data_IF_620138410537
#
_entry.id   IF_620138410537
#
_cell.length_a   1.000
_cell.length_b   1.000
_cell.length_c   1.000
_cell.angle_alpha   90.00
_cell.angle_beta   90.00
_cell.angle_gamma   90.00
#
_symmetry.space_group_name_H-M   'P 1'
#
loop_
_entity.id
_entity.type
_entity.pdbx_description
1 polymer ?
#
# COMPACT_ATOMS: atom_id res chain seq x y z
N UNK A 1 13.68 -26.23 -2.63
CA UNK A 1 13.19 -25.96 -1.46
C UNK A 1 11.20 -25.61 -2.60
N UNK A 2 10.26 -26.00 -2.56
CA UNK A 2 9.28 -25.77 -3.38
C UNK A 2 8.54 -24.12 -3.59
N UNK A 3 8.60 -23.37 -4.71
CA UNK A 3 8.63 -22.19 -4.74
C UNK A 3 6.61 -22.16 -4.81
N UNK A 4 6.07 -22.96 -4.01
CA UNK A 4 4.46 -22.40 -3.98
C UNK A 4 4.72 -20.92 -3.41
N UNK A 5 3.27 -19.91 -3.88
CA UNK A 5 3.12 -18.88 -3.00
C UNK A 5 2.03 -19.64 -1.86
N UNK A 6 2.37 -18.49 -0.51
CA UNK A 6 1.57 -19.12 0.25
C UNK A 6 0.26 -19.42 0.36
N UNK A 7 -0.55 -20.35 0.41
CA UNK A 7 -2.04 -21.07 0.33
C UNK A 7 -2.60 -19.96 1.41
N UNK A 8 -3.68 -19.47 1.03
CA UNK A 8 -4.09 -18.47 2.36
C UNK A 8 -5.09 -19.47 3.33
N UNK A 9 -5.03 -19.43 4.12
CA UNK A 9 -5.46 -19.71 5.77
C UNK A 9 -7.13 -19.49 5.65
N UNK A 10 -7.48 -18.33 4.82
CA UNK A 10 -8.54 -18.00 4.96
C UNK A 10 -10.24 -17.77 4.11
N UNK A 11 -8.69 -17.47 2.57
CA UNK A 11 -9.55 -17.11 1.72
C UNK A 11 -10.08 -18.65 0.82
N UNK A 12 -10.61 -18.59 0.25
CA UNK A 12 -11.59 -19.94 -0.82
C UNK A 12 -10.20 -19.81 -1.73
N UNK A 13 -10.04 -20.77 -2.78
CA UNK A 13 -9.37 -20.99 -4.17
C UNK A 13 -10.84 -21.29 -5.09
N UNK A 14 -10.52 -20.40 -6.22
CA UNK A 14 -9.70 -19.57 -6.66
C UNK A 14 -9.64 -17.93 -5.69
N UNK A 15 -8.40 -17.38 -5.56
CA UNK A 15 -8.28 -16.28 -4.82
C UNK A 15 -8.84 -15.00 -5.22
N UNK A 16 -9.72 -14.48 -4.83
CA UNK A 16 -11.06 -13.87 -5.52
C UNK A 16 -10.82 -12.36 -4.33
N UNK A 17 -10.52 -11.17 -5.28
CA UNK A 17 -10.59 -10.07 -4.68
C UNK A 17 -11.45 -8.84 -5.26
N UNK A 18 -11.81 -8.17 -4.44
CA UNK A 18 -12.91 -7.11 -4.35
C UNK A 18 -12.53 -5.54 -4.49
N UNK A 19 -12.17 -5.07 -5.45
CA UNK A 19 -11.84 -3.37 -5.01
C UNK A 19 -13.18 -2.60 -4.85
N UNK A 20 -12.81 -2.05 -3.67
CA UNK A 20 -13.96 -1.38 -2.81
C UNK A 20 -13.56 -0.19 -3.15
N UNK A 21 -13.99 0.64 -4.06
CA UNK A 21 -13.44 2.76 -4.56
C UNK A 21 -14.13 3.52 -3.45
N UNK A 22 -13.63 3.76 -2.95
CA UNK A 22 -14.17 4.57 -2.14
C UNK A 22 -13.99 6.46 -1.85
N UNK A 23 -14.83 7.09 -3.05
CA UNK A 23 -14.20 8.49 -3.44
C UNK A 23 -14.80 9.32 -2.30
N UNK A 24 -13.80 8.84 -0.75
CA UNK A 24 -14.67 10.12 0.69
C UNK A 24 -13.65 11.45 0.79
N UNK A 25 -13.62 12.33 1.41
CA UNK A 25 -13.18 13.63 1.67
C UNK A 25 -13.56 14.33 3.01
N UNK A 26 -14.70 13.44 3.49
CA UNK A 26 -15.30 14.31 4.65
C UNK A 26 -14.84 14.06 5.68
N UNK A 27 -13.75 13.76 5.87
CA UNK A 27 -13.29 13.07 7.47
C UNK A 27 -11.84 13.97 7.47
N UNK A 28 -12.18 15.22 6.84
CA UNK A 28 -10.91 15.67 6.87
C UNK A 28 -10.63 17.38 5.90
N UNK A 29 -10.21 18.17 5.61
CA UNK A 29 -10.10 19.35 5.02
C UNK A 29 -9.84 20.09 4.03
N UNK A 30 -8.84 19.05 3.44
CA UNK A 30 -8.05 18.91 2.11
C UNK A 30 -8.85 18.29 1.07
N UNK A 31 -9.86 18.87 0.21
CA UNK A 31 -9.97 18.51 -0.77
C UNK A 31 -9.22 17.62 -2.08
N UNK A 32 -9.99 16.60 -2.61
CA UNK A 32 -9.00 16.11 -3.49
C UNK A 32 -8.58 14.56 -3.04
N UNK A 33 -8.67 13.98 -1.91
CA UNK A 33 -8.53 12.45 -1.22
C UNK A 33 -9.41 11.59 -1.66
N UNK A 34 -10.25 12.52 -2.50
CA UNK A 34 -11.61 11.44 -3.11
C UNK A 34 -11.25 11.18 -4.67
N UNK A 35 -10.24 11.75 -4.59
CA UNK A 35 -9.94 11.44 -6.33
C UNK A 35 -8.65 10.26 -6.29
N UNK A 36 -8.15 10.04 -4.90
CA UNK A 36 -7.17 9.17 -4.87
C UNK A 36 -7.58 7.25 -5.38
N UNK A 37 -9.05 6.74 -5.38
CA UNK A 37 -9.34 5.86 -5.44
C UNK A 37 -9.46 5.56 -7.46
N UNK A 38 -10.05 7.00 -8.21
CA UNK A 38 -10.06 7.05 -9.29
C UNK A 38 -8.88 7.12 -9.80
N UNK A 39 -8.00 7.39 -9.11
CA UNK A 39 -6.42 7.98 -9.85
C UNK A 39 -5.74 6.23 -9.62
N UNK A 40 -5.91 5.62 -8.70
CA UNK A 40 -4.93 4.04 -8.50
C UNK A 40 -6.07 3.16 -9.84
N UNK A 41 -7.32 3.28 -10.14
CA UNK A 41 -7.55 2.74 -10.97
C UNK A 41 -7.54 2.77 -12.02
N UNK A 42 -7.40 3.89 -12.58
CA UNK A 42 -6.76 4.60 -13.89
C UNK A 42 -5.69 4.08 -14.26
N UNK A 43 -4.76 4.07 -13.17
CA UNK A 43 -3.30 3.41 -13.10
C UNK A 43 -3.00 2.11 -13.58
N UNK A 44 -4.06 1.42 -13.85
CA UNK A 44 -4.25 0.12 -13.93
C UNK A 44 -4.23 -0.88 -13.04
N UNK A 45 -4.20 -0.81 -11.83
CA UNK A 45 -4.34 -1.57 -10.68
C UNK A 45 -5.01 -2.82 -10.92
N UNK A 46 -6.53 -2.82 -11.43
CA UNK A 46 -7.66 -4.26 -11.15
C UNK A 46 -6.45 -4.76 -12.55
N UNK A 47 -6.13 -4.55 -13.83
CA UNK A 47 -5.63 -5.19 -14.56
C UNK A 47 -4.21 -5.44 -14.13
N UNK A 48 -3.37 -5.21 -13.34
CA UNK A 48 -2.20 -5.34 -12.81
C UNK A 48 -2.27 -6.81 -11.64
N UNK A 49 -3.42 -6.56 -11.02
CA UNK A 49 -4.29 -7.65 -9.93
C UNK A 49 -4.31 -8.83 -10.48
N UNK A 50 -4.89 -8.85 -11.68
CA UNK A 50 -5.73 -9.98 -12.58
C UNK A 50 -4.22 -10.34 -12.81
N UNK A 51 -3.32 -9.97 -13.67
CA UNK A 51 -2.15 -10.57 -14.25
C UNK A 51 -1.75 -11.18 -13.11
N UNK A 52 -1.50 -11.08 -11.95
CA UNK A 52 -0.97 -11.94 -10.67
C UNK A 52 -1.85 -12.77 -10.15
N UNK A 53 -2.55 -13.28 -11.09
CA UNK A 53 -3.97 -14.29 -10.62
C UNK A 53 -4.95 -14.38 -9.56
N UNK A 54 -4.89 -13.40 -9.54
CA UNK A 54 -6.19 -12.85 -8.69
C UNK A 54 -7.55 -12.93 -9.76
N UNK A 55 -8.98 -13.52 -9.12
CA UNK A 55 -10.12 -13.18 -9.82
C UNK A 55 -10.62 -11.66 -9.36
N UNK A 56 -10.71 -10.38 -10.31
CA UNK A 56 -10.47 -9.00 -9.50
C UNK A 56 -12.15 -9.01 -10.23
N UNK A 57 -12.78 -8.39 -9.15
CA UNK A 57 -14.33 -7.77 -8.76
C UNK A 57 -14.08 -6.46 -8.96
N UNK A 58 -14.73 -5.65 -9.59
CA UNK A 58 -14.69 -4.26 -9.69
C UNK A 58 -15.84 -3.83 -10.38
N UNK A 59 -17.19 -3.38 -9.98
CA UNK A 59 -17.82 -3.18 -10.13
C UNK A 59 -18.09 -1.22 -10.15
N UNK A 60 -17.36 -0.79 -10.41
CA UNK A 60 -16.94 0.71 -10.07
C UNK A 60 -16.82 1.56 -8.69
N UNK A 61 -16.35 2.48 -8.89
CA UNK A 61 -16.67 3.32 -7.53
C UNK A 61 -17.85 3.48 -6.72
N UNK A 62 -17.94 3.83 -4.98
CA UNK A 62 -18.47 3.43 -4.97
C UNK A 62 -19.24 4.88 -4.53
N UNK A 63 -20.25 5.75 -5.16
CA UNK A 63 -20.85 6.78 -5.50
C UNK A 63 -21.75 7.02 -3.89
N UNK A 64 -21.17 7.83 -3.10
CA UNK A 64 -21.61 7.86 -1.36
C UNK A 64 -22.85 9.79 -1.88
N UNK A 65 -22.74 10.05 -2.56
CA UNK A 65 -23.12 11.43 -3.36
C UNK A 65 -25.24 11.91 -2.89
N UNK A 66 -25.03 10.20 -2.68
CA UNK A 66 -26.93 10.17 -2.14
C UNK A 66 -27.01 10.01 -0.68
N UNK A 67 -25.64 9.94 -0.29
CA UNK A 67 -25.47 10.30 1.39
C UNK A 67 -25.35 11.25 1.55
N UNK A 68 -26.38 12.78 1.46
CA UNK A 68 -26.16 13.72 1.71
C UNK A 68 -27.25 14.22 3.53
N UNK A 69 -25.81 15.00 4.00
CA UNK A 69 -26.48 15.20 5.20
C UNK A 69 -26.86 16.71 5.11
N UNK A 70 -27.86 17.47 4.53
CA UNK A 70 -28.38 18.51 3.78
C UNK A 70 -27.81 19.78 5.16
N UNK A 71 -27.49 19.31 6.43
CA UNK A 71 -27.07 19.89 7.68
C UNK A 71 -26.64 18.84 8.18
N UNK A 72 -24.88 19.58 8.48
CA UNK A 72 -24.38 18.29 9.50
C UNK A 72 -23.50 19.44 10.64
N UNK A 73 -24.00 20.15 11.36
CA UNK A 73 -23.65 21.29 12.44
C UNK A 73 -22.62 20.16 13.06
N UNK A 74 -21.37 20.79 13.85
CA UNK A 74 -20.66 19.85 14.37
C UNK A 74 -21.19 19.07 15.54
N UNK A 75 -20.47 18.35 16.50
CA UNK A 75 -20.65 17.53 17.53
C UNK A 75 -19.12 18.08 18.38
N UNK A 76 -19.47 18.64 19.41
CA UNK A 76 -18.48 19.16 19.57
C UNK A 76 -17.70 19.69 19.35
N UNK A 77 -16.26 18.86 18.67
CA UNK A 77 -15.16 19.41 18.25
C UNK A 77 -15.48 18.98 16.62
N UNK A 78 -16.32 18.01 16.09
CA UNK A 78 -15.77 16.92 15.46
C UNK A 78 -16.97 17.65 14.23
N UNK A 79 -16.08 17.44 13.40
CA UNK A 79 -16.24 17.72 11.64
C UNK A 79 -16.87 16.47 10.94
N UNK A 80 -18.30 16.95 10.58
CA UNK A 80 -18.82 16.28 9.22
C UNK A 80 -19.40 14.99 10.34
N UNK A 81 -19.83 14.82 11.45
CA UNK A 81 -19.91 13.75 12.20
C UNK A 81 -20.90 12.33 11.82
N UNK A 82 -21.79 13.16 10.96
CA UNK A 82 -22.86 12.07 10.50
C UNK A 82 -22.93 11.80 8.97
N UNK A 83 -22.08 12.64 8.19
CA UNK A 83 -21.53 12.42 7.14
C UNK A 83 -20.58 11.36 7.21
N UNK A 84 -19.78 11.49 7.45
CA UNK A 84 -18.67 10.20 8.28
C UNK A 84 -19.03 9.45 8.89
N UNK A 85 -19.85 9.38 9.59
CA UNK A 85 -20.73 8.24 9.83
C UNK A 85 -21.54 7.55 9.04
N UNK A 86 -22.08 8.18 8.51
CA UNK A 86 -23.00 7.34 7.43
C UNK A 86 -22.38 6.63 6.03
N UNK A 87 -21.37 7.33 5.28
CA UNK A 87 -20.74 6.91 4.59
C UNK A 87 -19.57 5.98 5.05
N UNK A 88 -19.21 5.50 6.13
CA UNK A 88 -18.29 4.37 7.16
C UNK A 88 -19.28 3.48 7.43
N UNK A 89 -20.60 3.43 7.99
CA UNK A 89 -21.71 2.24 7.78
C UNK A 89 -22.05 1.83 6.63
N UNK A 90 -22.02 2.53 5.33
CA UNK A 90 -22.42 1.84 4.22
C UNK A 90 -21.12 1.14 3.47
N UNK A 91 -19.96 1.81 3.88
CA UNK A 91 -18.74 0.86 3.75
C UNK A 91 -18.57 -0.57 4.38
N UNK A 92 -19.05 -0.46 5.49
CA UNK A 92 -18.84 -1.35 6.14
C UNK A 92 -19.84 -2.69 6.06
N UNK A 93 -20.99 -2.21 5.41
CA UNK A 93 -22.01 -3.08 4.74
C UNK A 93 -21.45 -4.40 3.41
N UNK A 94 -20.63 -3.12 2.75
CA UNK A 94 -20.24 -3.26 1.46
C UNK A 94 -18.84 -4.45 1.72
N UNK A 95 -18.19 -4.15 2.40
CA UNK A 95 -16.55 -4.58 2.69
C UNK A 95 -16.98 -6.08 3.41
N UNK A 96 -18.14 -5.56 4.44
CA UNK A 96 -18.89 -7.25 5.24
C UNK A 96 -19.32 -8.23 4.31
N UNK A 97 -19.89 -7.95 3.07
CA UNK A 97 -20.66 -8.85 1.84
C UNK A 97 -19.56 -9.40 1.33
N UNK A 98 -18.64 -8.76 0.73
CA UNK A 98 -17.53 -9.13 0.49
C UNK A 98 -16.62 -10.90 1.17
N UNK A 99 -16.24 -9.69 2.57
CA UNK A 99 -15.53 -10.85 3.50
C UNK A 99 -16.14 -11.92 3.67
N UNK A 100 -17.77 -12.07 3.81
CA UNK A 100 -18.94 -13.19 3.98
C UNK A 100 -18.17 -14.10 2.96
N UNK A 101 -18.43 -13.64 1.35
CA UNK A 101 -17.89 -14.22 0.12
C UNK A 101 -16.65 -15.02 0.15
N UNK A 102 -16.16 -14.89 0.92
CA UNK A 102 -14.37 -14.97 1.42
C UNK A 102 -13.71 -14.33 -0.13
N UNK A 103 -14.11 -13.22 -0.19
CA UNK A 103 -13.34 -12.05 -1.22
C UNK A 103 -12.98 -11.15 -0.20
N UNK A 104 -11.23 -10.94 -0.64
CA UNK A 104 -10.26 -10.05 0.29
C UNK A 104 -11.30 -8.50 -0.71
N UNK A 105 -11.43 -7.94 0.28
CA UNK A 105 -11.67 -6.59 0.31
C UNK A 105 -10.59 -5.95 -0.09
N UNK A 106 -10.11 -5.14 -1.21
CA UNK A 106 -9.45 -4.34 -1.34
C UNK A 106 -9.61 -2.63 -1.14
N UNK A 107 -10.09 -2.51 0.04
CA UNK A 107 -10.28 -0.89 0.10
C UNK A 107 -9.64 0.15 -0.70
N UNK A 108 -9.47 0.81 -1.93
CA UNK A 108 -9.29 2.37 -2.22
C UNK A 108 -9.74 3.47 -1.77
N UNK A 109 -9.24 3.47 -0.96
CA UNK A 109 -10.01 5.06 0.25
C UNK A 109 -9.47 6.28 -0.51
N UNK A 110 -10.41 7.32 0.03
CA UNK A 110 -10.24 9.05 0.45
C UNK A 110 -9.71 9.03 1.75
N UNK A 111 -9.79 9.59 2.61
CA UNK A 111 -9.40 10.27 4.06
C UNK A 111 -9.37 8.74 4.44
N UNK A 112 -8.84 8.42 5.92
CA UNK A 112 -8.36 7.45 6.49
C UNK A 112 -9.69 7.56 7.90
N UNK A 113 -10.42 8.13 8.20
CA UNK A 113 -12.30 7.42 8.68
C UNK A 113 -12.55 6.58 8.06
N UNK A 114 -12.44 5.76 6.71
CA UNK A 114 -13.13 4.90 5.93
C UNK A 114 -12.73 3.97 6.77
N UNK A 115 -11.42 3.83 7.72
CA UNK A 115 -11.15 2.61 8.55
C UNK A 115 -12.53 2.08 9.35
N UNK A 116 -12.90 2.91 10.12
CA UNK A 116 -13.79 2.66 10.52
C UNK A 116 -14.92 1.67 10.11
N UNK A 117 -15.15 1.94 8.57
CA UNK A 117 -16.12 0.84 8.18
C UNK A 117 -15.56 0.15 7.59
N UNK A 118 -13.90 -0.09 7.00
CA UNK A 118 -13.31 -1.33 6.74
C UNK A 118 -13.29 -2.32 7.83
N UNK A 119 -12.92 -1.68 8.88
CA UNK A 119 -12.46 -2.80 9.99
C UNK A 119 -13.53 -3.32 10.89
N UNK A 120 -14.83 -2.76 10.93
CA UNK A 120 -15.88 -3.06 10.93
C UNK A 120 -16.72 -4.04 10.13
N UNK A 121 -16.55 -3.62 9.09
CA UNK A 121 -16.89 -4.81 8.20
C UNK A 121 -16.50 -6.17 7.45
N UNK A 122 -15.19 -6.00 7.82
CA UNK A 122 -14.19 -6.91 7.93
C UNK A 122 -14.20 -8.24 9.16
N UNK A 123 -14.47 -7.11 10.25
CA UNK A 123 -14.50 -8.17 11.51
C UNK A 123 -16.16 -8.47 12.24
N UNK A 124 -17.06 -8.51 11.18
CA UNK A 124 -18.19 -9.09 11.15
C UNK A 124 -18.02 -10.57 10.57
N UNK A 125 -16.88 -11.08 9.87
CA UNK A 125 -16.64 -12.04 9.34
C UNK A 125 -15.49 -12.95 9.93
N UNK A 126 -14.55 -11.72 10.56
CA UNK A 126 -13.33 -12.41 11.21
C UNK A 126 -13.63 -11.54 12.51
N UNK A 127 -14.11 -11.67 13.33
CA UNK A 127 -14.01 -11.17 14.88
C UNK A 127 -12.79 -10.99 15.60
N UNK A 128 -12.62 -12.21 15.21
CA UNK A 128 -10.74 -11.97 15.77
C UNK A 128 -9.70 -11.81 15.14
N UNK A 129 -9.89 -10.99 14.31
CA UNK A 129 -8.61 -10.27 13.47
C UNK A 129 -7.68 -9.76 14.38
N UNK A 130 -6.55 -9.26 13.71
CA UNK A 130 -5.93 -8.38 14.19
C UNK A 130 -5.67 -7.19 12.94
N UNK A 131 -5.38 -6.09 13.35
CA UNK A 131 -4.73 -4.62 12.51
C UNK A 131 -3.24 -4.83 12.65
N UNK A 132 -2.52 -4.71 11.42
CA UNK A 132 -1.41 -3.89 11.36
C UNK A 132 -1.85 -2.31 11.07
N UNK A 133 -1.50 -1.73 11.52
CA UNK A 133 -1.82 -0.37 11.07
C UNK A 133 -0.31 0.67 10.60
N UNK A 134 -0.20 1.07 9.64
CA UNK A 134 1.21 1.57 8.97
C UNK A 134 0.74 3.13 8.28
N UNK A 135 1.07 3.66 9.12
CA UNK A 135 1.08 5.27 9.49
C UNK A 135 2.02 6.24 10.16
N UNK A 136 2.28 7.13 9.69
CA UNK A 136 2.76 7.97 10.57
C UNK A 136 2.20 8.74 11.55
N UNK A 137 1.10 8.67 11.74
CA UNK A 137 -0.18 9.05 12.85
C UNK A 137 -0.61 8.13 13.25
N UNK A 138 -1.59 8.64 14.74
CA UNK A 138 -1.88 7.79 15.72
C UNK A 138 -3.18 6.95 15.25
N UNK A 139 -4.21 8.32 14.44
CA UNK A 139 -4.97 8.11 13.86
C UNK A 139 -6.05 7.18 15.01
N UNK A 140 -6.25 8.11 16.65
CA UNK A 140 -6.69 6.98 17.49
C UNK A 140 -6.76 8.42 18.38
N UNK A 141 -7.21 9.85 18.37
CA UNK A 141 -7.68 10.73 18.73
C UNK A 141 -9.11 10.77 19.28
N UNK A 142 -9.82 10.95 20.79
CA UNK A 142 -10.94 10.95 20.44
C UNK A 142 -11.80 12.19 20.66
N UNK A 143 -13.13 12.09 20.67
CA UNK A 143 -13.65 13.28 20.20
C UNK A 143 -13.58 14.71 21.71
N UNK A 144 -12.75 14.25 22.70
CA UNK A 144 -11.77 14.41 23.58
C UNK A 144 -10.41 14.92 23.38
N UNK A 145 -9.78 14.56 22.91
CA UNK A 145 -8.41 14.89 23.14
C UNK A 145 -7.78 15.54 21.66
N UNK A 146 -8.91 15.42 20.23
CA UNK A 146 -8.40 15.79 19.02
C UNK A 146 -8.64 17.77 19.22
N UNK A 147 -7.65 18.33 18.37
CA UNK A 147 -7.14 19.74 18.57
C UNK A 147 -8.07 19.40 17.55
N UNK A 148 -7.96 19.04 16.19
CA UNK A 148 -8.57 19.67 14.33
C UNK A 148 -9.96 19.16 14.41
N UNK A 149 -10.31 18.51 15.33
CA UNK A 149 -11.85 17.66 15.05
C UNK A 149 -12.25 17.01 13.40
N UNK A 150 -10.83 16.86 12.90
CA UNK A 150 -11.04 16.28 11.47
C UNK A 150 -11.40 14.52 12.08
N UNK A 151 -12.19 14.16 11.52
CA UNK A 151 -12.45 12.70 11.93
C UNK A 151 -11.28 11.48 11.02
N UNK A 152 -10.46 11.80 10.20
CA UNK A 152 -9.82 10.87 10.21
C UNK A 152 -8.63 10.70 10.80
N UNK A 153 -8.23 11.46 11.61
CA UNK A 153 -7.36 11.06 13.02
C UNK A 153 -8.14 10.40 13.98
N UNK A 154 -9.19 9.86 14.24
CA UNK A 154 -9.69 9.52 14.85
C UNK A 154 -10.19 7.98 14.95
N UNK A 155 -10.15 7.52 13.59
CA UNK A 155 -10.82 5.72 13.49
C UNK A 155 -10.73 4.71 14.39
N UNK A 156 -9.22 4.83 14.70
CA UNK A 156 -8.83 3.80 15.61
C UNK A 156 -9.42 3.82 16.95
N UNK A 157 -10.16 4.88 17.84
CA UNK A 157 -10.70 5.26 18.67
C UNK A 157 -12.18 4.64 19.18
N UNK A 158 -12.41 5.19 18.16
CA UNK A 158 -13.97 4.59 17.58
C UNK A 158 -13.84 2.88 17.53
N UNK A 159 -13.49 2.53 16.85
CA UNK A 159 -12.81 0.71 16.88
C UNK A 159 -12.48 0.14 18.19
N UNK A 160 -12.04 0.96 18.91
CA UNK A 160 -11.47 0.34 20.44
C UNK A 160 -12.45 0.78 21.03
N UNK A 161 -13.68 1.48 21.14
CA UNK A 161 -14.41 2.26 21.96
C UNK A 161 -13.82 3.13 23.05
N UNK A 162 -12.89 3.82 22.22
CA UNK A 162 -12.76 4.88 23.81
C UNK A 162 -13.14 6.41 23.35
N UNK A 163 -13.43 6.75 24.62
CA UNK A 163 -14.00 8.22 24.43
C UNK A 163 -15.15 8.28 24.81
N UNK A 164 -15.96 9.43 24.74
CA UNK A 164 -17.51 9.82 25.43
C UNK A 164 -17.98 8.83 23.93
N UNK A 165 -19.65 8.32 24.00
CA UNK A 165 -19.63 7.45 23.11
C UNK A 165 -20.87 8.80 22.57
N UNK A 166 -20.88 8.76 21.06
CA UNK A 166 -21.39 9.89 20.10
C UNK A 166 -22.68 8.49 19.23
N UNK A 167 -23.92 9.27 19.55
CA UNK A 167 -25.09 8.42 18.96
C UNK A 167 -24.87 7.75 17.50
N UNK A 168 -24.70 9.05 17.13
CA UNK A 168 -24.29 9.23 15.32
C UNK A 168 -23.27 7.92 15.18
N UNK A 169 -22.54 7.08 15.95
CA UNK A 169 -21.85 6.10 15.51
C UNK A 169 -22.07 4.87 16.41
N UNK A 170 -23.00 4.91 17.00
CA UNK A 170 -23.37 3.73 17.69
C UNK A 170 -23.45 2.37 16.84
N UNK A 171 -23.24 2.22 15.37
CA UNK A 171 -22.79 1.02 14.55
C UNK A 171 -21.84 0.76 14.18
N UNK A 172 -20.61 1.34 15.57
CA UNK A 172 -19.12 1.04 15.21
C UNK A 172 -19.76 0.26 16.61
N UNK A 173 -19.30 -1.16 16.57
CA UNK A 173 -18.95 -2.35 17.63
C UNK A 173 -17.56 -2.22 17.88
N UNK A 174 -16.74 -2.11 19.37
CA UNK A 174 -15.79 -2.35 19.61
C UNK A 174 -15.20 -3.69 19.53
N UNK A 175 -14.96 -4.20 18.60
CA UNK A 175 -14.53 -5.13 18.63
C UNK A 175 -12.88 -5.76 18.42
N UNK A 176 -12.27 -4.86 17.82
CA UNK A 176 -10.92 -4.20 18.23
C UNK A 176 -10.25 -4.32 19.18
N UNK A 177 -9.47 -5.39 19.91
CA UNK A 177 -8.86 -4.88 21.67
C UNK A 177 -7.19 -4.24 20.89
N UNK A 178 -6.82 -3.41 22.11
CA UNK A 178 -5.47 -3.18 21.94
C UNK A 178 -4.07 -4.24 22.23
N UNK A 179 -4.73 -5.60 22.38
CA UNK A 179 -3.06 -6.54 22.23
C UNK A 179 -3.43 -7.07 20.35
N UNK A 180 -4.56 -6.86 19.80
CA UNK A 180 -4.40 -6.89 18.62
C UNK A 180 -4.65 -5.77 17.39
N UNK A 181 -3.99 -4.66 18.26
CA UNK A 181 -3.96 -3.43 17.33
C UNK A 181 -1.92 -3.36 17.25
N UNK A 182 -1.29 -2.96 16.28
CA UNK A 182 0.10 -2.68 16.04
C UNK A 182 0.26 -1.63 14.83
N UNK A 183 1.34 -0.74 15.28
CA UNK A 183 1.54 0.56 14.89
C UNK A 183 2.94 0.00 14.32
N UNK A 184 3.23 0.83 13.19
CA UNK A 184 4.46 0.49 12.26
C UNK A 184 4.36 2.24 11.80
N UNK A 185 5.66 3.11 11.89
CA UNK A 185 5.91 4.15 11.22
C UNK A 185 5.75 5.45 11.56
N UNK A 186 5.18 5.32 13.08
CA UNK A 186 4.74 6.63 13.92
C UNK A 186 5.91 7.41 13.62
N UNK A 187 5.52 8.35 14.01
CA UNK A 187 6.40 9.78 13.98
C UNK A 187 5.79 11.65 13.78
N UNK A 188 4.53 11.25 13.93
CA UNK A 188 3.47 12.65 14.15
C UNK A 188 2.55 11.99 15.44
N UNK A 189 2.94 12.25 16.36
CA UNK A 189 1.82 11.39 17.41
C UNK A 189 1.40 12.68 18.59
N UNK A 190 0.01 12.52 18.55
CA UNK A 190 -0.34 13.97 19.58
C UNK A 190 0.02 13.85 21.08
N UNK A 191 -0.27 14.34 21.85
CA UNK A 191 -0.49 14.15 23.13
C UNK A 191 -1.11 13.25 23.71
N UNK A 192 -2.28 13.90 23.40
CA UNK A 192 -3.44 12.86 23.72
C UNK A 192 -3.44 11.49 23.10
N UNK A 193 -3.05 11.43 21.62
CA UNK A 193 -2.91 9.75 21.75
C UNK A 193 -1.49 9.14 21.96
N UNK A 194 -0.60 9.95 22.13
CA UNK A 194 0.78 8.91 23.15
C UNK A 194 -0.14 8.88 24.64
N UNK A 195 -0.61 9.22 25.32
CA UNK A 195 -1.28 9.43 26.46
C UNK A 195 -2.01 7.81 26.00
N UNK A 196 -3.26 8.08 25.21
CA UNK A 196 -3.91 6.67 24.96
C UNK A 196 -2.91 5.11 24.65
N UNK A 197 -2.19 5.50 23.50
CA UNK A 197 -1.01 4.24 23.71
C UNK A 197 -0.73 4.17 24.76
N UNK A 198 0.12 4.29 25.66
CA UNK A 198 0.81 4.08 26.72
C UNK A 198 -0.38 3.57 27.83
N UNK A 199 -1.95 3.78 27.93
CA UNK A 199 -2.66 3.66 29.11
C UNK A 199 -3.40 2.43 28.58
N UNK A 200 -3.45 2.10 26.87
CA UNK A 200 -4.23 0.93 26.72
C UNK A 200 -3.13 -0.23 26.75
N UNK A 201 -1.47 0.49 26.74
CA UNK A 201 -0.42 -0.96 26.23
C UNK A 201 -0.37 -1.24 24.79
N UNK A 202 -0.92 0.03 23.77
CA UNK A 202 -0.88 -0.68 22.77
C UNK A 202 0.33 -0.34 22.07
N UNK A 203 0.85 -1.52 21.30
CA UNK A 203 2.41 -1.38 20.72
C UNK A 203 2.13 -0.44 19.61
N UNK A 204 3.61 0.16 19.23
CA UNK A 204 3.41 0.92 18.48
C UNK A 204 5.29 0.65 18.25
N UNK A 205 5.97 0.63 16.70
CA UNK A 205 6.86 0.94 16.55
C UNK A 205 6.72 1.93 15.63
N UNK A 206 7.40 3.39 15.94
CA UNK A 206 7.75 4.23 15.71
C UNK A 206 9.16 4.46 14.43
N UNK A 207 9.48 5.41 14.22
CA UNK A 207 10.12 5.45 13.31
C UNK A 207 11.65 5.40 14.01
N UNK A 208 11.62 5.68 15.28
CA UNK A 208 12.67 5.03 16.24
C UNK A 208 13.61 3.58 16.25
N UNK A 209 12.22 2.59 16.80
CA UNK A 209 12.28 1.38 16.16
C UNK A 209 12.47 1.04 15.10
N UNK A 210 12.24 1.71 14.26
CA UNK A 210 12.74 1.29 12.85
C UNK A 210 14.20 1.43 12.52
N UNK A 211 14.85 2.63 12.59
CA UNK A 211 15.94 3.22 12.49
C UNK A 211 16.51 1.95 13.39
N UNK A 212 16.33 1.92 14.66
CA UNK A 212 16.73 0.75 15.59
C UNK A 212 17.49 -0.64 15.31
N UNK A 213 16.55 -1.08 14.93
CA UNK A 213 16.11 -2.75 14.52
C UNK A 213 16.22 -3.34 12.76
N UNK A 214 15.87 -1.61 11.93
CA UNK A 214 15.53 -2.01 10.84
C UNK A 214 14.28 -2.93 10.78
N UNK A 215 13.46 -2.34 9.46
CA UNK A 215 11.94 -2.64 9.34
C UNK A 215 11.75 -4.24 9.04
N UNK A 216 13.10 -5.01 8.97
CA UNK A 216 12.74 -6.83 9.12
C UNK A 216 12.34 -7.00 10.30
N UNK A 217 12.72 -6.59 11.57
CA UNK A 217 13.18 -7.22 12.53
C UNK A 217 11.70 -6.33 13.42
N UNK A 218 11.16 -5.54 13.37
CA UNK A 218 10.37 -4.48 12.96
C UNK A 218 8.81 -5.59 13.11
N UNK A 219 8.37 -5.54 11.51
CA UNK A 219 7.85 -6.36 11.02
C UNK A 219 7.47 -7.61 12.30
N UNK A 220 8.35 -8.50 12.01
CA UNK A 220 8.83 -9.69 12.95
C UNK A 220 7.97 -9.67 14.14
N UNK A 221 8.74 -8.50 15.27
CA UNK A 221 8.12 -8.08 16.46
C UNK A 221 6.96 -7.70 16.48
N UNK A 222 6.07 -6.62 15.47
CA UNK A 222 4.92 -6.74 15.32
C UNK A 222 3.88 -7.82 15.14
N UNK A 223 4.21 -8.64 14.25
CA UNK A 223 3.54 -9.68 14.13
C UNK A 223 3.65 -11.02 15.11
N UNK A 224 4.67 -11.19 15.93
CA UNK A 224 4.85 -11.45 17.08
C UNK A 224 3.99 -11.30 18.28
N UNK A 225 3.63 -9.80 18.24
CA UNK A 225 2.69 -8.88 19.25
C UNK A 225 0.73 -9.69 19.04
N UNK A 226 0.43 -9.66 17.74
CA UNK A 226 -0.55 -9.36 17.08
C UNK A 226 -1.39 -10.63 16.95
N UNK A 227 0.09 -11.46 16.40
CA UNK A 227 -0.22 -13.00 15.81
C UNK A 227 0.62 -14.01 15.65
N UNK A 228 1.06 -14.01 16.71
CA UNK A 228 2.23 -14.90 16.73
C UNK A 228 2.73 -16.47 16.33
N UNK A 229 1.17 -16.98 16.02
CA UNK A 229 0.61 -18.15 15.51
C UNK A 229 0.95 -18.05 13.97
N UNK A 230 0.86 -17.03 13.71
CA UNK A 230 0.23 -16.72 12.39
C UNK A 230 -0.95 -17.81 11.66
N UNK A 231 -1.78 -17.82 12.69
CA UNK A 231 -3.12 -18.32 12.60
C UNK A 231 -4.59 -17.95 12.76
N UNK A 232 -4.41 -16.23 12.63
CA UNK A 232 -5.24 -14.85 13.11
C UNK A 232 -5.45 -14.06 11.45
N UNK A 233 -6.59 -13.98 11.27
CA UNK A 233 -7.04 -13.04 10.52
C UNK A 233 -6.38 -11.90 10.05
N UNK A 234 -4.95 -10.97 9.40
CA UNK A 234 -5.05 -9.70 9.43
C UNK A 234 -6.07 -8.97 8.46
N UNK A 235 -6.70 -7.66 9.00
CA UNK A 235 -6.55 -6.75 8.44
C UNK A 235 -5.25 -5.88 8.16
N UNK A 236 -4.70 -5.29 7.74
CA UNK A 236 -3.66 -4.43 7.01
C UNK A 236 -4.47 -2.87 6.53
N UNK A 237 -4.57 -1.99 7.40
CA UNK A 237 -4.62 -0.16 7.13
C UNK A 237 -3.43 0.15 7.00
N UNK A 238 -2.98 0.55 5.57
CA UNK A 238 -1.86 1.28 5.07
C UNK A 238 -2.00 2.74 4.50
N UNK A 239 -2.21 3.83 5.31
CA UNK A 239 -1.63 4.91 4.77
C UNK A 239 -0.65 5.69 4.05
N UNK A 240 -0.48 6.11 2.75
CA UNK A 240 0.83 6.30 1.91
C UNK A 240 1.37 7.41 2.55
N UNK A 241 1.42 8.27 3.99
CA UNK A 241 2.01 9.23 4.66
C UNK A 241 2.51 8.24 5.37
N UNK A 242 2.72 6.98 5.80
CA UNK A 242 3.71 6.32 6.00
C UNK A 242 5.05 6.45 5.76
N UNK A 243 5.10 6.45 4.63
CA UNK A 243 6.34 7.04 3.86
C UNK A 243 6.90 7.76 3.40
N UNK A 244 8.15 8.12 3.50
CA UNK A 244 8.83 9.47 2.83
C UNK A 244 7.90 10.23 2.48
N UNK A 245 7.83 11.50 2.23
CA UNK A 245 7.45 12.56 1.39
C UNK A 245 7.96 12.23 0.04
N UNK A 246 9.18 11.74 -0.18
CA UNK A 246 10.37 11.64 -1.09
C UNK A 246 9.98 10.53 -1.91
N UNK A 247 9.09 9.76 -1.35
CA UNK A 247 8.51 8.54 -2.25
C UNK A 247 7.01 8.52 -2.25
N UNK A 248 6.27 9.09 -1.37
CA UNK A 248 5.20 9.77 -1.65
C UNK A 248 4.40 11.02 -0.97
N UNK A 249 4.78 12.21 -2.22
CA UNK A 249 4.50 13.30 -1.93
C UNK A 249 3.15 13.74 -1.39
N UNK A 250 2.00 13.00 -2.51
CA UNK A 250 0.82 13.85 -2.96
C UNK A 250 -0.15 13.05 -1.70
N UNK A 251 0.06 13.40 -0.86
CA UNK A 251 -0.86 13.17 0.74
C UNK A 251 -1.26 14.54 1.58
N UNK A 252 -2.45 14.09 1.97
CA UNK A 252 -3.17 15.37 2.90
C UNK A 252 -1.78 15.71 4.25
N UNK A 253 -1.21 14.98 4.78
CA UNK A 253 -0.47 15.41 6.11
C UNK A 253 0.99 14.66 6.11
N UNK A 254 1.44 15.18 5.28
CA UNK A 254 3.78 14.03 4.81
C UNK A 254 4.41 15.01 6.16
N UNK A 255 4.73 13.94 6.44
CA UNK A 255 6.20 14.04 7.46
C UNK A 255 7.05 12.82 7.35
N UNK A 256 8.12 14.26 7.00
CA UNK A 256 9.57 13.87 7.19
C UNK A 256 9.93 13.07 7.67
N UNK A 257 11.58 11.88 7.40
CA UNK A 257 12.02 10.79 8.27
C UNK A 257 10.81 9.51 8.00
N UNK A 258 9.87 9.40 7.01
CA UNK A 258 9.44 8.34 6.82
C UNK A 258 9.65 7.15 6.25
N UNK A 259 8.88 6.10 6.08
CA UNK A 259 9.28 4.79 5.70
C UNK A 259 10.02 4.69 4.21
N UNK A 260 11.05 4.03 3.73
CA UNK A 260 11.23 4.27 2.35
C UNK A 260 10.49 3.08 1.30
N UNK A 261 10.48 3.48 0.22
CA UNK A 261 9.76 3.01 -0.54
C UNK A 261 10.06 0.97 -0.35
N UNK A 262 11.86 0.81 -0.08
CA UNK A 262 11.85 -0.79 0.29
C UNK A 262 11.37 -1.10 1.28
N UNK A 263 10.92 -0.56 2.35
CA UNK A 263 10.51 -0.74 4.05
C UNK A 263 8.81 -0.66 3.95
N UNK A 264 8.31 0.13 3.11
CA UNK A 264 6.68 0.01 2.83
C UNK A 264 6.94 -1.57 2.25
N UNK A 265 7.11 -1.79 1.14
CA UNK A 265 6.91 -3.24 0.13
C UNK A 265 7.56 -4.64 1.17
N UNK A 266 7.99 -3.85 2.19
CA UNK A 266 8.92 -5.37 3.37
C UNK A 266 7.83 -5.48 4.03
N UNK A 267 6.80 -4.80 4.53
CA UNK A 267 5.77 -4.90 5.26
C UNK A 267 5.09 -5.58 4.40
N UNK A 268 4.76 -5.35 3.46
CA UNK A 268 3.55 -5.59 2.43
C UNK A 268 3.93 -7.10 2.26
N UNK A 269 4.85 -7.54 1.81
CA UNK A 269 5.40 -9.16 1.35
C UNK A 269 5.71 -9.78 2.60
N UNK A 270 5.73 -9.26 3.48
CA UNK A 270 5.68 -10.05 4.99
C UNK A 270 4.29 -10.43 5.40
N UNK A 271 3.83 -9.66 5.30
CA UNK A 271 2.35 -9.91 5.46
C UNK A 271 1.80 -10.99 4.39
N UNK A 272 1.66 -10.85 3.37
CA UNK A 272 1.11 -11.42 2.05
C UNK A 272 1.59 -12.94 2.64
N UNK A 273 3.62 -13.17 2.66
CA UNK A 273 3.66 -14.27 3.60
C UNK A 273 3.41 -15.22 4.58
N UNK A 274 2.41 -14.34 5.49
CA UNK A 274 1.80 -14.95 6.54
C UNK A 274 0.63 -15.95 5.74
N UNK A 275 0.38 -16.03 4.77
CA UNK A 275 -1.02 -16.10 4.64
C UNK A 275 -2.79 -15.77 5.10
N UNK A 276 -2.06 -14.85 6.18
CA UNK A 276 -3.16 -14.32 6.69
C UNK A 276 -4.31 -12.92 6.74
N UNK A 277 -3.82 -12.57 5.56
CA UNK A 277 -4.16 -11.03 5.05
C UNK A 277 -5.75 -11.57 4.56
N UNK A 278 -7.12 -10.61 5.00
CA UNK A 278 -7.91 -10.88 5.00
C UNK A 278 -8.28 -9.77 4.48
N UNK A 279 -7.97 -8.08 4.84
CA UNK A 279 -8.79 -7.00 4.65
C UNK A 279 -7.44 -6.07 4.00
N UNK A 280 -7.37 -5.21 3.05
CA UNK A 280 -6.34 -4.16 2.86
C UNK A 280 -6.74 -3.06 1.83
N UNK A 281 -6.52 -2.25 3.21
CA UNK A 281 -6.99 -0.57 2.78
C UNK A 281 -5.29 0.49 2.19
N UNK A 282 -5.64 0.97 0.99
CA UNK A 282 -5.17 2.07 0.81
C UNK A 282 -5.21 3.66 0.87
N UNK A 283 -5.17 3.99 1.99
CA UNK A 283 -5.41 5.48 2.28
C UNK A 283 -5.01 6.93 1.79
N UNK A 284 -5.24 7.68 1.53
CA UNK A 284 -4.62 9.08 1.74
C UNK A 284 -4.01 9.78 0.54
N UNK A 285 -4.31 8.73 -0.67
CA UNK A 285 -3.98 9.20 -1.96
C UNK A 285 -4.22 10.23 -2.36
N UNK A 286 -3.89 11.95 -2.35
CA UNK A 286 -4.49 12.88 -2.94
C UNK A 286 -3.67 13.66 -4.24
N UNK A 287 -4.56 13.01 -5.23
CA UNK A 287 -4.03 13.57 -6.51
C UNK A 287 -3.70 15.00 -6.33
N UNK A 288 -4.79 16.04 -5.89
CA UNK A 288 -4.78 17.61 -6.02
C UNK A 288 -4.15 18.28 -5.22
N UNK A 289 -2.83 17.86 -4.65
CA UNK A 289 -2.21 18.50 -3.58
C UNK A 289 -0.84 18.43 -4.22
N UNK A 290 -0.51 18.18 -5.33
CA UNK A 290 0.89 17.96 -6.14
C UNK A 290 0.68 18.19 -7.33
N UNK A 291 2.18 18.23 -7.58
CA UNK A 291 2.43 18.47 -9.29
C UNK A 291 1.70 17.28 -10.11
N UNK A 292 1.54 17.35 -11.59
CA UNK A 292 1.56 16.33 -12.18
C UNK A 292 2.79 14.71 -11.88
N UNK A 293 3.49 15.06 -11.62
CA UNK A 293 5.37 13.90 -11.44
C UNK A 293 4.48 13.22 -10.44
N UNK A 294 4.74 14.30 -8.81
CA UNK A 294 4.32 13.73 -7.89
C UNK A 294 3.32 12.85 -7.01
N UNK A 295 2.05 13.79 -7.89
CA UNK A 295 0.80 12.35 -8.37
C UNK A 295 0.52 11.31 -8.80
N UNK A 296 1.98 11.13 -9.68
CA UNK A 296 1.69 10.24 -10.97
C UNK A 296 2.73 8.79 -9.90
N UNK A 297 3.78 9.66 -9.36
CA UNK A 297 5.09 8.48 -8.28
C UNK A 297 4.26 8.09 -6.73
N UNK A 298 3.02 9.18 -6.27
CA UNK A 298 2.27 8.55 -5.32
C UNK A 298 1.41 7.40 -5.44
N UNK A 299 0.82 7.79 -7.19
CA UNK A 299 -0.05 6.75 -7.75
C UNK A 299 0.07 5.47 -7.85
N UNK A 300 1.83 5.52 -8.38
CA UNK A 300 2.32 4.43 -8.82
C UNK A 300 2.74 3.29 -7.76
N UNK A 301 2.98 4.17 -6.57
CA UNK A 301 3.27 3.73 -5.29
C UNK A 301 2.28 3.06 -4.66
N UNK A 302 0.78 3.54 -4.86
CA UNK A 302 -0.12 3.14 -4.23
C UNK A 302 -0.38 1.73 -4.67
N UNK A 303 -0.47 1.96 -5.99
CA UNK A 303 -0.62 0.36 -6.67
C UNK A 303 0.23 -0.32 -6.53
N UNK A 304 2.29 -0.02 -6.54
CA UNK A 304 3.21 -1.21 -5.79
C UNK A 304 2.54 -1.61 -4.83
N UNK A 305 1.96 -1.01 -3.59
CA UNK A 305 2.07 -1.19 -1.96
C UNK A 305 0.65 -2.64 -2.18
N UNK A 306 0.18 -2.12 -3.06
CA UNK A 306 -1.36 -2.93 -3.63
C UNK A 306 -0.65 -4.41 -4.05
N UNK A 307 -0.14 -4.25 -5.01
CA UNK A 307 0.21 -5.69 -5.73
C UNK A 307 1.43 -6.54 -4.75
N UNK A 308 2.18 -5.76 -4.13
CA UNK A 308 3.31 -5.93 -3.08
C UNK A 308 2.71 -7.32 -2.03
N UNK A 309 1.39 -6.79 -1.72
CA UNK A 309 0.47 -7.04 -0.06
C UNK A 309 -0.37 -8.01 -1.04
N UNK A 310 -0.23 -8.39 -2.45
CA UNK A 310 -0.84 -9.43 -2.81
C UNK A 310 -0.25 -10.38 -3.92
N UNK A 311 0.79 -10.28 -3.57
CA UNK A 311 1.79 -11.67 -3.77
C UNK A 311 2.42 -11.48 -5.13
N UNK A 312 2.92 -10.09 -5.42
CA UNK A 312 4.04 -9.58 -6.34
C UNK A 312 5.27 -10.18 -5.60
N UNK A 313 5.82 -10.35 -6.39
CA UNK A 313 7.61 -10.49 -6.40
C UNK A 313 8.59 -9.73 -6.74
N UNK A 314 9.60 -9.59 -6.42
CA UNK A 314 10.47 -9.09 -7.80
C UNK A 314 11.40 -10.16 -8.40
N UNK A 315 11.19 -11.49 -7.80
CA UNK A 315 11.36 -12.76 -8.63
C UNK A 315 10.58 -13.04 -9.81
N UNK A 316 9.39 -12.87 -9.81
CA UNK A 316 8.29 -13.10 -10.35
C UNK A 316 7.26 -13.77 -9.57
N UNK A 317 6.02 -13.65 -9.90
CA UNK A 317 4.64 -14.78 -8.88
C UNK A 317 5.00 -15.35 -9.81
N UNK A 318 4.91 -16.81 -8.42
CA UNK A 318 4.91 -18.33 -8.98
C UNK A 318 3.91 -18.90 -10.05
N UNK A 319 3.17 -17.65 -9.88
CA UNK A 319 1.68 -18.05 -11.08
C UNK A 319 2.09 -17.57 -12.37
N UNK A 320 3.51 -16.52 -13.03
CA UNK A 320 3.43 -15.99 -14.43
C UNK A 320 4.35 -17.24 -15.27
N UNK A 321 4.29 -18.11 -14.86
CA UNK A 321 5.10 -19.10 -15.72
C UNK A 321 4.17 -19.46 -16.75
N UNK A 322 3.01 -19.92 -16.79
CA UNK A 322 2.31 -21.08 -17.40
C UNK A 322 1.55 -19.88 -18.15
N UNK A 323 1.96 -19.18 -18.64
CA UNK A 323 2.06 -18.36 -20.72
C UNK A 323 2.78 -18.32 -21.19
N UNK A 324 4.27 -18.77 -21.57
CA UNK A 324 4.82 -19.14 -22.31
C UNK A 324 4.20 -19.63 -23.28
N UNK A 325 3.67 -18.93 -24.54
CA UNK A 325 3.51 -19.92 -25.84
C UNK A 325 4.60 -20.94 -25.97
N UNK A 326 3.53 -22.34 -26.41
CA UNK A 326 4.15 -23.44 -27.65
C UNK A 326 4.55 -22.46 -28.61
N UNK A 327 5.34 -21.92 -28.75
CA UNK A 327 5.77 -21.55 -30.22
C UNK A 327 7.20 -21.98 -30.27
N UNK A 328 6.44 -23.38 -31.19
CA UNK A 328 8.02 -24.33 -31.47
C UNK A 328 8.43 -23.41 -32.72
N UNK A 329 9.44 -22.68 -32.44
CA UNK A 329 10.51 -22.12 -33.57
C UNK A 329 11.08 -23.46 -34.27
N UNK A 330 10.32 -24.03 -34.89
CA UNK A 330 11.22 -24.59 -36.00
C UNK A 330 11.70 -24.16 -37.11
N UNK A 331 13.27 -24.18 -37.53
CA UNK A 331 14.35 -23.69 -38.29
C UNK A 331 13.85 -24.98 -39.44
N UNK A 332 14.27 -24.80 -40.95
CA UNK A 332 14.35 -25.67 -41.42
C UNK A 332 15.51 -26.42 -41.86
N UNK A 333 15.96 -27.04 -41.64
CA UNK A 333 17.65 -27.90 -41.70
C UNK A 333 18.10 -29.34 -41.37
N UNK A 334 17.57 -30.09 -42.20
CA UNK A 334 18.33 -31.28 -42.71
C UNK A 334 17.60 -32.97 -43.25
N UNK A 335 18.10 -32.96 -44.43
CA UNK A 335 17.49 -33.98 -44.75
C UNK A 335 17.76 -35.82 -43.62
N UNK A 336 16.61 -36.75 -43.89
CA UNK A 336 17.30 -38.15 -43.74
C UNK A 336 15.90 -38.50 -44.64
N UNK A 337 16.61 -39.43 -45.39
CA UNK A 337 15.40 -39.94 -46.44
C UNK A 337 15.12 -41.54 -45.92
N UNK A 338 13.61 -41.64 -45.87
CA UNK A 338 13.64 -43.14 -46.15
C UNK A 338 11.68 -43.55 -46.01
N UNK A 339 11.15 -44.24 -47.10
CA UNK A 339 10.01 -44.83 -47.24
C UNK A 339 8.80 -45.10 -46.40
N UNK A 340 7.78 -44.39 -47.13
CA UNK A 340 6.55 -45.59 -47.10
C UNK A 340 5.55 -45.51 -48.45
N UNK A 341 5.85 -47.15 -48.67
CA UNK A 341 4.29 -47.36 -49.15
C UNK A 341 3.31 -46.53 -49.46
N UNK A 342 2.65 -46.06 -50.84
CA UNK A 342 1.12 -45.77 -51.00
C UNK A 342 0.72 -46.13 -52.69
N UNK A 343 0.19 -47.54 -52.45
CA UNK A 343 -0.58 -47.74 -53.59
C UNK A 343 -1.80 -46.70 -53.50
N UNK A 344 -2.14 -46.08 -54.91
CA UNK A 344 -3.01 -46.18 -55.42
C UNK A 344 -2.95 -45.51 -56.88
N UNK A 345 -2.89 -46.81 -58.09
CA UNK A 345 -3.49 -46.82 -58.80
C UNK A 345 -3.95 -45.54 -60.11
N UNK A 346 -3.08 -45.38 -61.09
CA UNK A 346 -3.80 -45.11 -62.17
C UNK A 346 -4.35 -43.86 -62.65
N UNK A 347 -4.69 -42.84 -63.97
CA UNK A 347 -3.78 -43.24 -65.15
C UNK A 347 -3.81 -42.04 -66.10
N UNK A 348 -3.13 -41.44 -66.74
CA UNK A 348 -2.13 -39.96 -66.93
C UNK A 348 -2.86 -38.74 -67.88
N UNK A 349 -1.76 -37.89 -68.09
CA UNK A 349 -2.64 -36.88 -68.67
C UNK A 349 -1.59 -36.52 -69.73
N UNK A 350 -1.97 -36.29 -70.78
CA UNK A 350 -1.31 -35.62 -72.19
C UNK A 350 -0.24 -34.51 -72.41
N UNK A 351 0.52 -34.17 -72.74
CA UNK A 351 1.45 -33.13 -73.54
C UNK A 351 1.28 -31.86 -73.15
N UNK A 352 2.12 -30.74 -73.65
CA UNK A 352 2.62 -29.82 -73.84
C UNK A 352 1.74 -27.95 -73.19
N UNK A 353 2.39 -27.12 -73.07
CA UNK A 353 3.51 -26.19 -74.01
C UNK A 353 3.58 -24.89 -74.14
N UNK A 354 4.69 -24.20 -73.80
CA UNK A 354 4.88 -22.80 -73.85
C UNK A 354 4.19 -21.91 -73.34
N UNK A 355 4.87 -20.66 -73.14
CA UNK A 355 5.66 -18.99 -73.57
C UNK A 355 5.38 -17.91 -72.51
N UNK A 356 6.48 -17.56 -71.99
CA UNK A 356 7.20 -16.29 -72.46
C UNK A 356 6.58 -14.78 -72.49
N UNK A 357 7.44 -14.28 -71.93
CA UNK A 357 7.37 -11.94 -72.45
C UNK A 357 6.55 -11.46 -70.82
N UNK A 358 7.16 -10.76 -70.35
CA UNK A 358 7.86 -9.90 -70.93
C UNK A 358 8.27 -8.64 -69.82
N UNK A 359 9.55 -7.89 -69.64
CA UNK A 359 10.18 -6.70 -69.56
C UNK A 359 9.39 -5.23 -68.98
N UNK A 360 9.29 -4.46 -67.95
CA UNK A 360 10.24 -3.58 -67.88
C UNK A 360 11.19 -2.95 -67.18
N UNK A 361 12.00 -2.29 -66.99
CA UNK A 361 13.16 -1.37 -65.85
C UNK A 361 12.45 -0.17 -65.58
N UNK A 362 12.92 0.56 -64.56
CA UNK A 362 13.66 1.86 -64.38
C UNK A 362 14.46 1.49 -63.43
N UNK A 363 15.78 2.06 -62.97
CA UNK A 363 16.99 2.40 -62.62
C UNK A 363 16.25 3.49 -60.86
N UNK A 364 17.23 3.70 -59.94
CA UNK A 364 17.98 4.77 -59.22
C UNK A 364 18.89 3.96 -57.84
N UNK A 365 20.31 4.23 -58.45
CA UNK A 365 20.90 3.75 -57.47
C UNK A 365 21.01 4.82 -55.83
N UNK A 366 22.50 4.44 -55.07
CA UNK A 366 23.44 5.57 -54.25
C UNK A 366 23.41 4.64 -53.01
N UNK A 367 23.89 3.77 -52.84
CA UNK A 367 25.42 3.73 -51.94
C UNK A 367 25.95 4.56 -51.19
N UNK A 368 25.77 4.58 -49.60
CA UNK A 368 26.80 3.83 -48.68
C UNK A 368 27.68 4.49 -48.27
N UNK A 369 27.68 4.52 -47.06
CA UNK A 369 29.03 4.58 -46.45
C UNK A 369 28.60 4.27 -44.48
N UNK A 370 29.45 2.84 -43.86
CA UNK A 370 29.89 3.23 -42.86
C UNK A 370 30.95 3.98 -42.17
N UNK A 371 31.36 4.90 -41.50
CA UNK A 371 32.08 5.22 -40.36
C UNK A 371 31.94 5.37 -39.13
N UNK A 372 32.82 4.90 -37.90
CA UNK A 372 33.00 5.55 -36.83
C UNK A 372 34.72 5.55 -36.52
N UNK A 373 35.32 6.16 -35.34
CA UNK A 373 34.65 7.26 -34.73
C UNK A 373 35.64 8.23 -34.12
N UNK A 374 35.81 9.69 -33.56
CA UNK A 374 36.31 9.97 -32.82
C UNK A 374 36.15 10.77 -31.71
N UNK A 375 37.19 10.73 -30.72
CA UNK A 375 37.04 11.33 -29.59
C UNK A 375 36.82 13.14 -29.45
N UNK A 376 37.04 13.29 -27.77
CA UNK A 376 37.09 14.17 -27.44
C UNK A 376 35.66 15.30 -27.06
N UNK A 377 35.26 16.19 -26.08
CA UNK A 377 36.31 16.32 -24.39
C UNK A 377 35.30 16.50 -22.81
N UNK A 378 36.07 15.96 -21.90
CA UNK A 378 35.89 15.64 -20.45
C UNK A 378 35.54 17.63 -20.16
N UNK A 379 35.10 17.73 -19.21
CA UNK A 379 34.13 18.96 -18.43
C UNK A 379 35.41 19.20 -17.26
N UNK A 380 36.12 19.83 -17.06
CA UNK A 380 36.72 19.67 -15.59
C UNK A 380 35.70 20.95 -14.52
N UNK A 381 35.94 20.20 -13.71
CA UNK A 381 35.34 21.23 -12.25
C UNK A 381 35.91 22.11 -12.12
N UNK A 382 36.02 23.83 -11.48
CA UNK A 382 36.47 24.16 -10.82
C UNK A 382 36.86 23.78 -9.11
N UNK A 383 37.74 23.48 -9.09
CA UNK A 383 38.06 24.05 -7.10
C UNK A 383 38.54 24.47 -6.46
N UNK A 384 37.46 25.25 -5.74
CA UNK A 384 38.19 26.56 -4.78
C UNK A 384 38.77 25.85 -2.97
N UNK A 385 39.78 25.99 -2.76
CA UNK A 385 40.31 27.02 -1.79
C UNK A 385 39.75 26.47 -0.61
N UNK A 386 41.01 25.29 0.23
CA UNK A 386 40.48 25.41 1.46
C UNK A 386 41.91 26.36 2.11
N UNK A 387 41.29 26.83 2.93
CA UNK A 387 42.09 27.51 4.18
C UNK A 387 41.91 27.04 5.31
N UNK A 388 43.13 26.76 6.31
CA UNK A 388 43.04 25.85 7.21
C UNK A 388 42.73 26.63 8.97
N UNK A 389 41.73 26.24 9.21
CA UNK A 389 41.26 26.81 10.57
C UNK A 389 42.52 26.12 11.49
N UNK A 390 42.94 26.90 12.53
CA UNK A 390 43.97 26.37 13.46
C UNK A 390 42.86 26.28 14.48
N UNK A 391 43.16 25.12 15.15
CA UNK A 391 42.68 24.55 16.49
C UNK A 391 43.37 25.67 17.80
N UNK A 392 42.89 26.75 18.57
CA UNK A 392 43.11 26.76 19.55
C UNK A 392 42.72 26.61 20.90
N UNK A 393 43.13 25.42 21.06
CA UNK A 393 43.49 24.65 22.81
C UNK A 393 43.36 25.75 23.94
N UNK A 394 42.55 25.98 24.71
CA UNK A 394 42.32 26.98 26.00
C UNK A 394 41.67 25.97 26.83
N UNK A 395 42.61 25.42 27.86
CA UNK A 395 42.13 24.73 29.16
C UNK A 395 41.44 26.04 30.06
N UNK A 396 40.14 25.65 30.65
CA UNK A 396 40.14 26.16 31.67
C UNK A 396 39.44 25.12 32.94
N UNK A 397 40.01 24.33 33.82
CA UNK A 397 39.91 23.55 34.85
C UNK A 397 39.07 24.48 35.75
N UNK A 398 37.94 23.88 36.27
CA UNK A 398 37.09 24.03 37.59
C UNK A 398 36.91 22.99 38.25
N UNK A 399 37.25 22.03 38.71
CA UNK A 399 36.18 21.02 40.15
C UNK A 399 35.49 21.69 41.03
N UNK A 400 34.27 20.96 41.58
CA UNK A 400 33.74 20.40 42.38
C UNK A 400 32.68 20.11 42.63
N UNK A 401 32.30 19.04 42.99
CA UNK A 401 31.19 18.09 43.61
C UNK A 401 31.91 18.27 45.29
N UNK A 402 31.04 18.76 46.11
CA UNK A 402 29.94 17.28 46.49
C UNK A 402 28.77 18.53 47.56
N UNK A 403 27.07 17.38 47.97
CA UNK A 403 27.01 15.81 48.57
C UNK A 403 25.65 15.33 48.71
N UNK A 404 25.37 14.83 48.84
CA UNK A 404 23.80 13.87 49.45
C UNK A 404 23.06 14.79 50.22
N UNK A 405 21.99 14.97 50.13
CA UNK A 405 21.19 14.94 51.75
C UNK A 405 19.69 14.15 51.20
N UNK A 406 19.67 13.38 51.99
CA UNK A 406 18.14 11.93 52.08
C UNK A 406 17.24 13.09 53.19
N UNK A 407 15.95 13.12 52.85
CA UNK A 407 15.04 13.68 54.17
C UNK A 407 13.78 13.67 53.36
N UNK A 408 12.73 12.22 54.23
CA UNK A 408 11.51 12.26 54.03
C UNK A 408 10.64 13.24 55.15
N UNK A 409 9.58 13.35 54.81
CA UNK A 409 8.67 13.59 55.79
C UNK A 409 7.45 13.92 55.05
N UNK A 410 6.11 12.98 55.33
CA UNK A 410 4.73 13.71 55.26
C UNK A 410 4.60 14.36 56.51
N UNK A 411 3.55 15.46 56.72
CA UNK A 411 2.15 14.54 57.40
C UNK A 411 0.60 14.75 56.95
N UNK A 412 -0.53 14.28 57.17
CA UNK A 412 -1.78 14.39 57.08
C UNK A 412 -2.21 15.54 57.69
N UNK A 413 -3.97 15.30 57.52
CA UNK A 413 -4.86 16.05 58.12
C UNK A 413 -5.12 17.51 58.11
N UNK A 414 -5.74 17.89 57.72
CA UNK A 414 -7.26 18.51 57.68
C UNK A 414 -8.47 18.59 56.21
#
# INVERSE_FOLDING_TARGET
>A
MSSRSPVSHFLPEPKTLAIVGCPFSGGQAKLGVDRGPIHLVQAGLPEQLSELGWKVLFDGHHQFEEIDAASDPPIGKLKNPRLVSRVCEAIAKVVGEHAKKGQLPLTLGGDHSLAMGTISGTFEQYPDACVVWVDAHGDINTAETTDSGNIHGMPVSFLLGLGSKIPEFSWVKPLLKPERLVYIGLRDVDAGEKKILKENGIRAFSMHEVDKYGIGRVVEMALDHVNPKRDRPIHLSFDVDALDPSVAPSTGTPVRGGLTFREGHYICEAIYETGCLVALDIMEVNPSLADEAEVKQTVAVGCSLARSALGETLLGSPFAQTRASTTLLAYPGRSHIQEKDKKLVLAPPSHSTLEKLGSTLVQKEGQESFLAPQNYLTSRYPASSFSPFAINTTFISTTSHPTMFNGVLTPDIV
#
